data_IF_366341274156
#
_entry.id   IF_366341274156
#
_cell.length_a   1.000
_cell.length_b   1.000
_cell.length_c   1.000
_cell.angle_alpha   90.00
_cell.angle_beta   90.00
_cell.angle_gamma   90.00
#
_symmetry.space_group_name_H-M   'P 1'
#
loop_
_entity.id
_entity.type
_entity.pdbx_description
1 polymer ?
#
# COMPACT_ATOMS: atom_id res chain seq x y z
N UNK A 1 1.25 13.36 18.21
CA UNK A 1 1.28 13.00 16.67
C UNK A 1 2.65 13.06 15.97
N UNK A 2 3.30 12.51 16.97
CA UNK A 2 5.05 12.13 17.10
C UNK A 2 6.00 11.57 16.84
N UNK A 3 4.82 9.94 16.98
CA UNK A 3 5.30 8.65 17.66
C UNK A 3 5.09 7.19 16.31
N UNK A 4 5.04 7.52 15.25
CA UNK A 4 4.75 6.59 14.42
C UNK A 4 6.07 5.88 13.63
N UNK A 5 7.00 5.60 14.52
CA UNK A 5 8.62 5.02 14.24
C UNK A 5 9.07 4.63 15.67
N UNK A 6 8.29 4.23 16.64
CA UNK A 6 8.86 3.42 17.75
C UNK A 6 10.40 3.10 17.99
N UNK A 7 11.11 4.23 18.89
CA UNK A 7 12.11 4.43 19.32
C UNK A 7 13.13 4.18 18.73
N UNK A 8 13.07 4.54 17.10
CA UNK A 8 14.22 4.91 16.30
C UNK A 8 13.94 6.06 16.47
N UNK A 9 15.25 6.97 17.13
CA UNK A 9 15.92 8.47 16.72
C UNK A 9 15.86 8.39 15.87
N UNK A 10 15.04 8.85 14.59
CA UNK A 10 15.59 8.79 13.46
C UNK A 10 16.84 9.79 12.90
N UNK A 11 17.54 10.66 13.59
CA UNK A 11 18.95 11.34 13.92
C UNK A 11 19.88 10.25 13.91
N UNK A 12 19.75 9.28 14.70
CA UNK A 12 20.26 8.17 15.45
C UNK A 12 20.25 6.76 14.30
N UNK A 13 19.99 7.05 13.47
CA UNK A 13 20.11 5.77 12.13
C UNK A 13 20.53 6.33 10.84
N UNK A 14 20.90 7.76 10.46
CA UNK A 14 20.98 8.06 9.34
C UNK A 14 22.25 7.05 8.45
N UNK A 15 22.90 6.63 9.24
CA UNK A 15 23.65 5.67 9.05
C UNK A 15 22.95 3.97 8.08
N UNK A 16 22.25 3.38 8.99
CA UNK A 16 21.93 2.51 8.62
C UNK A 16 21.41 2.45 7.27
N UNK A 17 20.19 3.59 7.12
CA UNK A 17 19.47 4.09 5.92
C UNK A 17 20.38 3.83 4.62
N UNK A 18 21.64 4.78 4.66
CA UNK A 18 22.33 4.63 3.76
C UNK A 18 22.79 3.73 3.06
N UNK A 19 23.25 2.70 4.46
CA UNK A 19 23.95 1.03 4.34
C UNK A 19 22.98 0.40 3.59
N UNK A 20 21.61 0.09 3.78
CA UNK A 20 20.52 -0.45 3.26
C UNK A 20 19.99 0.04 2.22
N UNK A 21 20.21 0.95 1.21
CA UNK A 21 20.01 1.66 0.28
C UNK A 21 21.15 1.28 -0.79
N UNK A 22 22.13 0.82 -0.04
CA UNK A 22 23.35 0.55 -1.39
C UNK A 22 23.10 -0.77 -1.32
N UNK A 23 22.71 -1.76 -0.56
CA UNK A 23 22.60 -3.44 -0.63
C UNK A 23 22.10 -3.69 -1.59
N UNK A 24 20.47 -3.72 -1.53
CA UNK A 24 19.68 -3.95 -2.75
C UNK A 24 18.67 -3.11 -3.27
N UNK A 25 19.04 -1.82 -3.84
CA UNK A 25 18.58 -0.43 -4.48
C UNK A 25 17.07 -0.96 -4.88
N UNK A 26 16.67 -1.62 -5.61
CA UNK A 26 15.49 -2.05 -6.24
C UNK A 26 14.59 -2.60 -5.60
N UNK A 27 14.87 -3.48 -4.85
CA UNK A 27 13.82 -4.37 -3.79
C UNK A 27 13.20 -3.94 -2.87
N UNK A 28 14.48 -2.93 -2.23
CA UNK A 28 14.05 -1.79 -0.82
C UNK A 28 13.55 -0.90 -1.50
N UNK A 29 13.67 -0.20 -2.84
CA UNK A 29 13.03 0.77 -3.47
C UNK A 29 11.30 0.15 -3.75
N UNK A 30 11.22 -0.75 -4.18
CA UNK A 30 9.88 -1.00 -4.67
C UNK A 30 8.89 -2.07 -2.94
N UNK A 31 9.63 -2.08 -2.05
CA UNK A 31 9.11 -2.49 -0.95
C UNK A 31 8.24 -0.79 -0.11
N UNK A 32 9.49 0.18 -0.44
CA UNK A 32 9.14 1.49 0.06
C UNK A 32 7.87 2.26 -0.66
N UNK A 33 7.97 2.00 -1.85
CA UNK A 33 6.67 2.79 -2.90
C UNK A 33 5.25 1.78 -2.26
N UNK A 34 5.61 0.69 -1.73
CA UNK A 34 4.47 0.06 -1.70
C UNK A 34 3.66 0.54 -0.23
N UNK A 35 4.62 0.76 0.64
CA UNK A 35 4.68 1.41 1.76
C UNK A 35 3.94 2.28 2.16
N UNK A 36 4.67 3.16 1.40
CA UNK A 36 4.04 4.50 1.20
C UNK A 36 2.55 4.58 0.71
N UNK A 37 2.40 3.93 -0.68
CA UNK A 37 1.13 3.73 -0.67
C UNK A 37 0.06 3.29 -0.13
N UNK A 38 0.50 2.51 0.65
CA UNK A 38 -0.75 1.61 1.82
C UNK A 38 -0.77 3.34 2.91
N UNK A 39 0.51 3.40 3.51
CA UNK A 39 -0.12 4.96 4.70
C UNK A 39 -0.16 5.74 3.98
N UNK A 40 -0.68 6.03 2.51
CA UNK A 40 -1.01 7.24 2.22
C UNK A 40 -2.65 6.69 2.22
N UNK A 41 -3.23 5.72 1.66
CA UNK A 41 -4.31 5.05 1.25
C UNK A 41 -5.08 5.26 2.94
N UNK A 42 -4.53 4.36 3.81
CA UNK A 42 -4.80 4.22 5.37
C UNK A 42 -5.18 5.94 6.02
N UNK A 43 -4.26 6.86 5.56
CA UNK A 43 -4.02 8.14 6.53
C UNK A 43 -5.60 8.97 5.63
N UNK A 44 -5.90 8.93 4.50
CA UNK A 44 -6.89 9.36 3.25
C UNK A 44 -8.44 8.82 3.84
N UNK A 45 -8.26 7.51 4.04
CA UNK A 45 -9.50 6.92 4.67
C UNK A 45 -10.11 7.24 5.96
N UNK A 46 -8.96 7.60 6.82
CA UNK A 46 -8.71 7.98 8.09
C UNK A 46 -9.58 9.95 8.26
N UNK A 47 -9.00 10.74 7.21
CA UNK A 47 -8.90 12.05 7.04
C UNK A 47 -10.36 12.50 6.61
N UNK A 48 -11.05 11.48 5.57
CA UNK A 48 -11.89 12.10 4.56
C UNK A 48 -12.57 10.87 4.68
N UNK A 49 -14.14 10.60 5.18
CA UNK A 49 -15.28 10.23 5.35
C UNK A 49 -15.46 9.62 3.76
N UNK A 50 -15.45 10.43 2.09
CA UNK A 50 -15.95 9.41 1.12
C UNK A 50 -15.04 8.89 0.80
N UNK A 51 -13.41 9.14 0.77
CA UNK A 51 -12.39 8.67 0.41
C UNK A 51 -12.55 7.01 1.25
N UNK A 52 -13.03 7.10 2.63
CA UNK A 52 -13.03 5.53 3.24
C UNK A 52 -14.40 4.96 2.73
N UNK A 53 -15.27 5.68 2.25
CA UNK A 53 -16.78 5.19 1.71
C UNK A 53 -16.14 4.32 -0.06
N UNK A 54 -15.62 5.25 -0.61
CA UNK A 54 -15.22 4.53 -1.98
C UNK A 54 -14.36 3.44 -1.94
N UNK A 55 -13.28 3.44 -1.02
CA UNK A 55 -12.35 2.41 -0.87
C UNK A 55 -12.60 0.65 -0.24
N UNK A 56 -13.45 1.05 0.63
CA UNK A 56 -14.55 0.42 1.33
C UNK A 56 -15.78 -0.56 0.58
N UNK A 57 -16.02 0.29 -0.32
CA UNK A 57 -16.92 -0.34 -1.41
C UNK A 57 -16.23 -1.40 -2.52
N UNK A 58 -15.17 -0.43 -2.75
CA UNK A 58 -14.25 -1.52 -3.65
C UNK A 58 -13.65 -2.61 -2.57
N UNK A 59 -13.25 -2.88 -1.60
CA UNK A 59 -12.45 -3.42 -0.99
C UNK A 59 -13.57 -4.73 -0.47
N UNK A 60 -14.67 -4.36 -0.38
CA UNK A 60 -16.36 -5.10 0.13
C UNK A 60 -16.70 -5.73 -1.02
N UNK A 61 -16.68 -4.96 -2.45
CA UNK A 61 -17.64 -5.26 -3.48
C UNK A 61 -19.05 -5.43 -2.99
N UNK A 62 -19.58 -4.13 -1.53
CA UNK A 62 -20.96 -4.10 -1.70
C UNK A 62 -21.26 -2.83 -1.73
N UNK A 63 -22.41 -2.45 -2.05
CA UNK A 63 -23.14 -1.04 -1.30
C UNK A 63 -23.35 -0.49 0.10
N UNK A 64 -22.24 -0.16 0.16
CA UNK A 64 -21.94 0.18 1.48
C UNK A 64 -22.78 1.63 1.61
N UNK A 65 -23.43 2.58 2.70
CA UNK A 65 -24.24 3.91 2.82
C UNK A 65 -22.98 4.23 3.79
N UNK A 66 -22.63 5.41 3.87
CA UNK A 66 -21.82 6.27 4.35
C UNK A 66 -22.04 6.50 6.14
N UNK A 67 -23.08 6.05 6.52
CA UNK A 67 -23.02 5.38 7.89
C UNK A 67 -22.71 4.61 8.47
N UNK A 68 -22.61 3.96 7.48
CA UNK A 68 -21.59 2.61 8.08
C UNK A 68 -20.69 2.51 7.69
N UNK A 69 -20.32 2.75 6.24
CA UNK A 69 -18.32 3.77 6.72
C UNK A 69 -18.08 3.69 7.43
N UNK A 70 -19.20 5.53 7.73
CA UNK A 70 -18.21 6.16 8.81
C UNK A 70 -17.42 4.95 10.18
N UNK A 71 -18.17 4.28 10.32
CA UNK A 71 -18.00 3.53 11.58
C UNK A 71 -16.32 1.92 11.49
N UNK A 72 -16.15 2.25 10.49
CA UNK A 72 -15.13 1.49 10.01
C UNK A 72 -14.19 1.82 9.38
N UNK A 73 -12.92 1.24 10.46
CA UNK A 73 -11.28 2.28 10.46
C UNK A 73 -10.31 1.06 9.11
N UNK A 74 -10.01 1.90 8.16
CA UNK A 74 -8.75 1.10 7.34
C UNK A 74 -7.72 1.05 8.13
N UNK A 75 -7.05 -0.25 8.13
CA UNK A 75 -5.81 -0.92 8.65
C UNK A 75 -4.63 -1.37 7.22
N UNK A 76 -3.93 -0.36 7.58
CA UNK A 76 -2.04 -1.31 6.86
C UNK A 76 -2.00 -2.21 7.38
N UNK A 77 -1.98 -3.69 6.97
CA UNK A 77 -1.75 -5.21 7.63
C UNK A 77 0.11 -4.66 7.95
N UNK A 78 0.79 -4.24 6.98
CA UNK A 78 2.31 -4.02 7.17
C UNK A 78 2.74 -2.58 8.00
N UNK A 79 1.41 -1.94 8.79
CA UNK A 79 1.67 -0.51 9.20
C UNK A 79 2.34 -0.93 10.26
N UNK A 80 3.27 0.05 10.81
CA UNK A 80 3.59 -0.23 12.45
C UNK A 80 2.07 0.50 13.08
N UNK A 81 1.86 1.17 12.68
CA UNK A 81 0.62 1.41 13.47
C UNK A 81 -0.32 0.61 13.75
N UNK A 82 -0.10 -0.22 12.78
CA UNK A 82 -1.21 -1.86 13.21
C UNK A 82 -0.75 -2.77 13.97
N UNK A 83 0.88 -3.26 14.13
CA UNK A 83 1.15 -3.53 15.10
C UNK A 83 1.54 -3.16 16.70
N UNK A 84 1.24 -2.16 16.41
CA UNK A 84 1.16 -1.11 17.92
C UNK A 84 -0.69 -1.23 18.75
N UNK A 85 -1.39 -1.00 17.49
CA UNK A 85 -2.77 -0.96 18.36
C UNK A 85 -3.94 -1.97 17.81
N UNK A 86 -3.62 -2.81 16.84
CA UNK A 86 -4.00 -4.06 16.33
C UNK A 86 -3.12 -4.99 15.83
N UNK A 87 -2.22 -5.42 16.88
CA UNK A 87 -1.15 -6.72 16.51
C UNK A 87 -1.62 -7.60 15.78
N UNK A 88 -3.12 -8.10 16.26
CA UNK A 88 -3.80 -9.32 15.90
C UNK A 88 -4.26 -9.20 14.36
N UNK A 89 -3.97 -7.82 14.27
CA UNK A 89 -4.32 -7.76 12.67
C UNK A 89 -2.98 -7.42 11.79
N UNK A 90 -1.52 -7.27 12.18
CA UNK A 90 -0.74 -7.31 11.83
C UNK A 90 0.21 -8.15 10.99
N UNK A 91 0.15 -8.06 9.63
CA UNK A 91 0.89 -9.36 9.60
C UNK A 91 1.48 -9.16 7.79
N UNK A 92 2.83 -8.15 7.99
CA UNK A 92 3.66 -7.90 7.15
C UNK A 92 4.35 -9.26 6.10
N UNK A 93 3.86 -10.30 6.38
CA UNK A 93 4.26 -11.41 5.82
C UNK A 93 3.33 -12.01 4.84
N UNK A 94 1.78 -11.84 4.96
CA UNK A 94 0.44 -12.06 4.47
C UNK A 94 0.34 -11.41 2.78
N UNK A 95 0.78 -12.03 1.86
CA UNK A 95 0.97 -11.25 0.72
C UNK A 95 -0.47 -10.92 -0.10
N UNK A 96 -1.56 -11.41 1.15
CA UNK A 96 -2.39 -11.30 0.23
C UNK A 96 -3.56 -9.79 0.35
N UNK A 97 -3.12 -9.34 1.14
CA UNK A 97 -4.21 -8.27 1.54
C UNK A 97 -3.31 -6.80 2.68
N UNK A 98 -2.90 -6.34 1.65
CA UNK A 98 -1.72 -4.73 2.15
C UNK A 98 -2.64 -3.82 2.94
N UNK A 99 -4.34 -3.67 2.92
CA UNK A 99 -5.14 -3.10 3.42
C UNK A 99 -6.24 -3.94 4.02
N UNK A 100 -7.07 -3.52 5.02
CA UNK A 100 -7.87 -4.29 5.62
C UNK A 100 -9.30 -3.04 6.50
N UNK A 101 -10.21 -3.73 6.54
CA UNK A 101 -11.21 -2.96 7.26
C UNK A 101 -11.71 -3.65 8.81
N UNK A 102 -11.86 -2.52 9.85
CA UNK A 102 -12.16 -3.23 10.95
C UNK A 102 -13.91 -2.63 10.86
N UNK A 103 -14.48 -2.69 11.28
CA UNK A 103 -15.97 -2.39 11.65
C UNK A 103 -16.27 -1.94 13.11
N UNK A 104 -17.15 -1.23 13.50
CA UNK A 104 -17.29 -0.42 14.59
C UNK A 104 -17.46 -1.35 15.79
N UNK A 105 -17.95 -2.93 15.56
CA UNK A 105 -17.53 -3.87 16.66
C UNK A 105 -16.06 -4.42 16.99
N UNK A 106 -15.23 -3.84 15.94
CA UNK A 106 -13.76 -4.57 15.86
C UNK A 106 -13.19 -6.08 15.05
N UNK A 107 -14.60 -5.93 14.59
CA UNK A 107 -14.50 -7.30 13.75
C UNK A 107 -14.08 -6.51 11.96
N UNK A 108 -13.20 -7.65 11.48
CA UNK A 108 -12.85 -7.66 9.92
C UNK A 108 -14.46 -7.31 9.27
N UNK A 109 -14.85 -6.50 8.04
CA UNK A 109 -15.13 -6.50 7.51
C UNK A 109 -15.35 -7.12 6.01
N UNK A 110 -16.07 -7.74 6.13
CA UNK A 110 -16.24 -9.08 5.20
C UNK A 110 -16.84 -8.40 3.52
N UNK A 111 -16.46 -9.12 2.67
CA UNK A 111 -16.56 -9.31 0.88
C UNK A 111 -18.16 -9.74 1.03
N UNK A 112 -18.50 -8.92 -0.23
CA UNK A 112 -19.85 -9.83 -0.96
C UNK A 112 -19.91 -11.00 -1.08
N UNK A 113 -21.07 -11.93 -1.07
CA UNK A 113 -20.85 -13.56 -1.10
C UNK A 113 -20.59 -14.17 0.25
N UNK A 114 -19.98 -13.54 1.64
CA UNK A 114 -18.97 -13.59 2.68
C UNK A 114 -20.95 -13.83 3.95
N UNK A 115 -20.74 -15.37 4.33
CA UNK A 115 -21.73 -15.68 5.33
C UNK A 115 -21.19 -16.02 6.85
N UNK A 116 -22.48 -16.37 7.48
CA UNK A 116 -21.49 -16.53 8.82
C UNK A 116 -20.67 -17.13 9.14
N UNK A 117 -20.97 -18.46 8.36
CA UNK A 117 -19.57 -19.95 8.83
C UNK A 117 -19.03 -19.58 7.73
N UNK A 118 -18.27 -19.08 6.59
CA UNK A 118 -17.86 -18.81 5.46
C UNK A 118 -17.48 -17.28 4.68
N UNK A 119 -16.41 -16.69 5.47
CA UNK A 119 -16.16 -15.00 4.86
C UNK A 119 -14.79 -14.88 4.26
N UNK A 120 -14.90 -14.10 3.27
CA UNK A 120 -13.51 -13.87 3.02
C UNK A 120 -13.31 -12.17 3.49
N UNK A 121 -12.09 -11.99 4.07
CA UNK A 121 -12.17 -10.44 4.45
C UNK A 121 -12.28 -9.27 3.47
N UNK A 122 -12.28 -8.31 3.68
CA UNK A 122 -12.67 -7.41 3.01
C UNK A 122 -11.38 -6.71 2.94
N UNK A 123 -10.77 -6.46 1.52
CA UNK A 123 -9.15 -5.78 1.84
C UNK A 123 -9.18 -5.05 0.46
N UNK A 124 -7.61 -4.57 0.24
CA UNK A 124 -7.04 -4.49 -1.53
C UNK A 124 -5.61 -5.09 -1.15
N UNK A 125 -4.93 -5.20 -2.39
CA UNK A 125 -3.71 -5.42 -2.16
C UNK A 125 -3.10 -4.17 -3.26
N UNK A 126 -2.18 -3.78 -2.65
CA UNK A 126 -1.63 -2.53 -3.02
C UNK A 126 -0.48 -2.91 -3.87
N UNK A 127 0.35 -2.04 -5.25
CA UNK A 127 1.20 -2.19 -6.08
C UNK A 127 0.99 -1.27 -6.91
N UNK A 128 2.57 -1.12 -6.78
CA UNK A 128 3.19 0.38 -7.32
C UNK A 128 4.14 0.03 -8.19
N UNK A 129 4.01 0.70 -9.76
CA UNK A 129 5.38 0.34 -10.41
C UNK A 129 5.54 1.20 -11.48
N UNK A 130 6.27 1.37 -12.24
CA UNK A 130 6.93 2.41 -13.38
C UNK A 130 6.95 1.20 -14.81
N UNK A 131 6.36 -0.09 -14.56
CA UNK A 131 6.45 -0.73 -15.76
C UNK A 131 5.22 -2.09 -15.44
N UNK A 132 3.83 -1.87 -15.15
CA UNK A 132 2.97 -2.76 -14.95
C UNK A 132 2.81 -3.85 -15.66
N UNK A 133 3.18 -4.35 -17.04
CA UNK A 133 3.13 -4.88 -17.75
C UNK A 133 4.67 -6.49 -17.20
N UNK A 134 5.49 -5.55 -17.09
CA UNK A 134 6.37 -7.16 -16.13
C UNK A 134 6.17 -7.43 -15.22
N UNK A 135 5.43 -6.39 -13.69
CA UNK A 135 5.35 -6.96 -12.44
C UNK A 135 4.08 -7.05 -12.45
N UNK A 136 3.14 -6.71 -12.59
CA UNK A 136 1.97 -7.31 -12.24
C UNK A 136 0.86 -7.66 -13.31
N UNK A 137 0.77 -7.86 -14.70
CA UNK A 137 0.49 -8.39 -15.70
C UNK A 137 0.30 -9.96 -15.34
N UNK A 138 1.22 -10.78 -14.81
CA UNK A 138 1.29 -11.90 -14.23
C UNK A 138 0.21 -12.17 -13.09
N UNK A 139 0.46 -11.10 -12.04
CA UNK A 139 -0.10 -11.33 -10.59
C UNK A 139 -1.64 -11.57 -11.23
N UNK A 140 -2.32 -10.26 -12.02
CA UNK A 140 -3.72 -10.43 -12.55
C UNK A 140 -3.94 -11.63 -13.46
N UNK A 141 -3.08 -11.97 -14.27
CA UNK A 141 -3.34 -13.30 -15.14
C UNK A 141 -3.57 -14.96 -14.20
N UNK A 142 -2.43 -15.50 -13.17
CA UNK A 142 -2.60 -16.17 -12.29
C UNK A 142 -3.70 -15.98 -11.27
N UNK A 143 -4.40 -14.36 -11.26
CA UNK A 143 -5.40 -14.76 -10.06
C UNK A 143 -4.88 -14.55 -8.74
N UNK A 144 -3.53 -14.25 -8.62
CA UNK A 144 -3.00 -14.30 -7.73
C UNK A 144 -3.41 -13.90 -5.94
N UNK A 145 -4.46 -12.70 -5.95
CA UNK A 145 -4.96 -12.40 -5.02
C UNK A 145 -6.02 -12.31 -5.21
N UNK A 146 -6.90 -12.37 -3.65
CA UNK A 146 -8.48 -12.80 -3.90
C UNK A 146 -9.12 -11.56 -3.69
N UNK A 147 -8.71 -10.79 -3.46
CA UNK A 147 -8.84 -8.87 -3.18
C UNK A 147 -8.12 -8.38 -4.42
N UNK A 148 -8.80 -7.21 -4.68
CA UNK A 148 -8.95 -6.41 -5.61
C UNK A 148 -7.52 -5.74 -5.49
N UNK A 149 -6.91 -5.83 -7.03
CA UNK A 149 -5.57 -4.92 -6.79
C UNK A 149 -5.64 -3.49 -7.30
N UNK A 150 -5.46 -2.55 -6.53
CA UNK A 150 -5.01 -0.92 -6.27
C UNK A 150 -3.50 -1.10 -7.21
N UNK A 151 -4.29 -0.08 -8.08
CA UNK A 151 -2.48 0.04 -8.90
C UNK A 151 -2.30 1.60 -9.02
N UNK A 152 -0.60 1.58 -8.85
CA UNK A 152 -0.77 3.17 -8.54
C UNK A 152 0.52 3.15 -9.91
N UNK A 153 -0.25 3.42 -11.06
CA UNK A 153 0.82 3.34 -12.78
C UNK A 153 1.95 4.41 -12.73
N UNK A 154 2.74 4.30 -11.86
CA UNK A 154 3.79 5.57 -12.40
C UNK A 154 4.42 5.94 -13.45
N UNK A 155 4.00 5.60 -14.54
CA UNK A 155 4.43 5.54 -16.17
C UNK A 155 3.19 5.73 -16.84
N UNK A 156 2.07 5.93 -16.39
CA UNK A 156 0.85 5.74 -17.34
C UNK A 156 0.38 4.96 -17.73
N UNK A 157 0.92 3.68 -17.36
CA UNK A 157 0.41 2.52 -18.47
C UNK A 157 -0.84 1.64 -17.43
N UNK A 158 -1.38 1.82 -16.64
CA UNK A 158 -2.69 1.81 -16.38
C UNK A 158 -3.74 1.23 -17.48
N UNK A 159 -3.73 1.48 -18.71
CA UNK A 159 -4.81 1.10 -19.61
C UNK A 159 -3.98 0.43 -20.25
N UNK A 160 -2.73 0.20 -19.94
CA UNK A 160 -1.86 -0.58 -21.38
C UNK A 160 -2.31 -2.19 -20.94
N UNK A 161 -1.71 -1.90 -19.25
CA UNK A 161 -1.99 -3.73 -18.30
C UNK A 161 -3.25 -3.81 -18.80
N UNK A 162 -4.48 -3.38 -18.61
CA UNK A 162 -5.65 -3.79 -18.63
C UNK A 162 -5.79 -4.39 -19.69
N UNK A 163 -5.33 -3.41 -21.08
CA UNK A 163 -5.96 -3.91 -22.57
C UNK A 163 -4.87 -5.11 -22.82
N UNK A 164 -4.02 -5.41 -22.25
CA UNK A 164 -3.27 -6.52 -22.70
C UNK A 164 -3.71 -7.58 -21.79
N UNK A 165 -4.10 -7.61 -20.63
CA UNK A 165 -5.08 -8.29 -19.73
C UNK A 165 -6.44 -9.18 -20.48
N UNK A 166 -7.12 -7.99 -21.19
CA UNK A 166 -8.05 -8.80 -21.93
C UNK A 166 -7.85 -9.11 -23.01
N UNK A 167 -7.15 -8.60 -23.84
CA UNK A 167 -6.57 -9.50 -25.27
C UNK A 167 -6.11 -10.92 -24.88
N UNK A 168 -5.33 -10.91 -23.44
CA UNK A 168 -5.09 -12.34 -23.19
C UNK A 168 -6.35 -13.12 -22.56
N UNK A 169 -7.26 -12.83 -21.76
CA UNK A 169 -8.20 -13.44 -21.37
C UNK A 169 -9.32 -13.83 -22.64
N UNK A 170 -9.85 -12.89 -22.93
CA UNK A 170 -10.53 -13.34 -24.38
C UNK A 170 -9.84 -14.15 -25.47
N UNK A 171 -8.33 -14.40 -25.57
CA UNK A 171 -7.79 -15.58 -26.37
C UNK A 171 -7.71 -16.67 -25.94
N UNK A 172 -8.15 -16.76 -24.78
CA UNK A 172 -8.60 -18.35 -23.82
C UNK A 172 -9.69 -18.99 -23.42
N UNK A 173 -10.71 -17.57 -24.04
CA UNK A 173 -11.89 -17.96 -23.38
C UNK A 173 -12.11 -17.62 -21.83
N UNK A 174 -11.40 -17.04 -21.42
CA UNK A 174 -11.63 -16.52 -19.62
C UNK A 174 -12.67 -15.52 -19.55
N UNK A 175 -13.20 -15.49 -18.42
CA UNK A 175 -14.37 -14.46 -18.57
C UNK A 175 -13.45 -13.13 -18.06
N UNK A 176 -14.07 -11.74 -18.86
CA UNK A 176 -13.26 -11.11 -18.35
C UNK A 176 -13.09 -10.29 -17.13
N UNK A 177 -11.76 -9.90 -16.72
CA UNK A 177 -11.84 -9.38 -15.33
C UNK A 177 -12.53 -7.73 -14.86
N UNK A 178 -13.02 -7.45 -14.57
CA UNK A 178 -13.54 -6.19 -14.49
C UNK A 178 -12.64 -4.88 -14.18
N UNK A 179 -12.50 -4.14 -14.45
CA UNK A 179 -11.62 -3.23 -14.03
C UNK A 179 -12.73 -1.88 -13.05
N UNK A 180 -12.27 -1.70 -12.33
CA UNK A 180 -12.93 -1.25 -11.12
C UNK A 180 -13.02 -1.88 -9.63
N UNK A 181 -13.01 -2.90 -10.01
CA UNK A 181 -13.82 -3.91 -9.00
C UNK A 181 -12.57 -5.22 -8.59
N UNK A 182 -11.92 -5.47 -9.74
CA UNK A 182 -10.50 -6.62 -9.41
C UNK A 182 -9.25 -5.74 -9.98
N UNK A 183 -9.25 -5.29 -10.80
CA UNK A 183 -7.88 -4.01 -11.00
C UNK A 183 -8.29 -2.97 -11.30
N UNK A 184 -7.85 -2.09 -10.14
CA UNK A 184 -8.16 -0.69 -9.89
C UNK A 184 -7.55 0.59 -10.18
N UNK A 185 -7.42 1.61 -10.55
CA UNK A 185 -6.55 2.46 -11.03
C UNK A 185 -6.37 3.62 -9.83
N UNK A 186 -5.45 3.99 -8.88
CA UNK A 186 -5.74 4.74 -7.73
C UNK A 186 -6.15 6.10 -8.29
N UNK A 187 -5.45 6.66 -9.22
CA UNK A 187 -5.90 8.21 -9.50
C UNK A 187 -7.54 7.99 -9.85
N UNK A 188 -8.17 7.08 -10.26
CA UNK A 188 -9.60 7.60 -10.29
C UNK A 188 -10.58 7.59 -9.02
N UNK A 189 -10.47 6.79 -8.06
CA UNK A 189 -10.57 6.50 -6.59
C UNK A 189 -10.04 7.84 -5.91
N UNK A 190 -8.88 8.58 -5.60
CA UNK A 190 -8.17 9.63 -5.02
C UNK A 190 -7.21 9.97 -5.79
N UNK A 191 -7.71 11.00 -6.32
CA UNK A 191 -6.70 11.87 -7.38
C UNK A 191 -5.16 12.41 -6.59
N UNK A 192 -5.67 12.87 -5.29
CA UNK A 192 -5.03 13.62 -4.49
C UNK A 192 -4.00 12.77 -3.74
N UNK A 193 -4.63 11.46 -3.21
CA UNK A 193 -3.61 10.79 -2.48
C UNK A 193 -2.72 9.91 -3.52
N UNK A 194 -3.46 9.67 -5.03
CA UNK A 194 -2.41 8.95 -6.04
C UNK A 194 -1.21 9.68 -6.43
N UNK A 195 -1.14 11.43 -6.47
CA UNK A 195 -0.68 12.75 -6.60
C UNK A 195 0.58 12.78 -5.83
N UNK A 196 0.04 12.44 -4.53
CA UNK A 196 0.95 12.54 -3.25
C UNK A 196 2.17 10.99 -3.21
N UNK A 197 1.39 9.92 -3.70
CA UNK A 197 2.45 8.70 -3.63
C UNK A 197 3.44 8.94 -4.81
N UNK A 198 2.88 9.64 -6.06
CA UNK A 198 4.07 9.89 -7.15
C UNK A 198 4.94 10.61 -6.61
N UNK A 199 4.60 11.69 -6.33
CA UNK A 199 5.64 12.59 -5.21
C UNK A 199 6.42 11.72 -4.69
N UNK A 200 6.30 11.08 -3.73
CA UNK A 200 7.17 10.43 -2.81
C UNK A 200 8.17 9.15 -3.74
N UNK A 201 7.34 8.68 -4.30
CA UNK A 201 7.96 8.16 -5.27
C UNK A 201 9.21 8.05 -5.95
N UNK A 202 9.25 10.14 -6.81
CA UNK A 202 9.95 10.32 -7.63
C UNK A 202 10.77 10.69 -6.62
N UNK A 203 10.58 11.36 -5.64
CA UNK A 203 12.08 11.70 -4.55
C UNK A 203 12.60 9.84 -3.61
N UNK A 204 12.35 9.31 -3.51
CA UNK A 204 12.93 7.64 -3.66
C UNK A 204 13.43 7.64 -4.71
N UNK A 205 13.28 7.70 -5.82
CA UNK A 205 14.12 7.53 -7.32
C UNK A 205 15.21 8.22 -7.29
N UNK A 206 14.92 10.03 -6.77
CA UNK A 206 15.72 10.26 -7.11
C UNK A 206 17.01 9.89 -6.10
N UNK A 207 16.15 9.42 -4.73
CA UNK A 207 17.69 9.58 -4.08
C UNK A 207 18.36 8.28 -4.23
N UNK A 208 17.35 7.42 -5.34
CA UNK A 208 18.52 5.85 -5.75
C UNK A 208 19.33 6.17 -6.94
N UNK A 209 18.92 7.15 -7.79
CA UNK A 209 20.17 7.79 -8.87
C UNK A 209 20.81 8.65 -8.65
N UNK A 210 20.83 9.00 -6.86
CA UNK A 210 22.21 9.67 -6.27
C UNK A 210 21.67 11.00 -6.37
N UNK A 211 20.41 11.66 -7.41
CA UNK A 211 20.58 13.10 -7.65
C UNK A 211 19.99 13.77 -6.25
N UNK A 212 19.44 12.83 -5.05
CA UNK A 212 19.49 13.59 -3.55
C UNK A 212 20.25 12.61 -2.99
N UNK A 213 20.77 13.30 -1.78
CA UNK A 213 21.11 12.94 -0.31
C UNK A 213 20.24 12.00 -0.04
N UNK A 214 20.51 11.24 1.20
CA UNK A 214 19.83 10.98 1.80
C UNK A 214 18.91 12.04 2.94
N UNK A 215 20.06 12.81 3.54
CA UNK A 215 19.53 14.51 4.10
C UNK A 215 18.61 14.78 3.70
N UNK A 216 18.68 15.06 2.08
CA UNK A 216 18.24 15.89 1.35
C UNK A 216 16.67 15.16 1.46
N UNK A 217 16.40 13.75 1.53
CA UNK A 217 14.99 13.11 1.56
C UNK A 217 14.32 13.42 2.83
N UNK A 218 15.24 13.56 4.19
CA UNK A 218 14.75 13.77 5.29
C UNK A 218 14.09 14.89 5.82
N UNK A 219 15.17 16.14 5.52
CA UNK A 219 14.29 17.25 5.03
C UNK A 219 13.35 17.44 4.49
N UNK A 220 13.20 16.68 3.45
CA UNK A 220 11.52 17.27 2.21
C UNK A 220 10.45 16.30 3.16
N UNK A 221 10.79 14.79 4.23
CA UNK A 221 10.03 14.24 4.52
C UNK A 221 9.57 14.45 5.94
N UNK A 222 10.55 15.21 6.71
CA UNK A 222 10.07 16.23 8.13
C UNK A 222 8.70 17.08 7.52
N UNK A 223 8.65 17.61 6.18
CA UNK A 223 7.44 18.82 5.82
C UNK A 223 5.95 17.11 6.04
N UNK A 224 6.40 16.35 5.76
CA UNK A 224 4.73 14.87 5.36
C UNK A 224 5.15 14.40 6.41
N UNK A 225 4.42 14.14 7.56
CA UNK A 225 4.92 12.95 8.48
C UNK A 225 4.54 11.39 8.05
N UNK A 226 3.59 11.32 6.84
CA UNK A 226 3.26 10.04 6.26
C UNK A 226 4.39 9.19 5.53
N UNK A 227 5.41 10.50 4.99
CA UNK A 227 6.43 9.84 4.17
C UNK A 227 7.48 9.51 5.27
N UNK A 228 7.74 9.90 6.33
CA UNK A 228 8.94 10.20 7.34
C UNK A 228 8.44 8.87 8.03
N UNK A 229 7.38 8.38 8.20
CA UNK A 229 6.80 7.17 9.32
C UNK A 229 7.11 5.69 7.66
N UNK A 230 7.03 5.62 6.87
CA UNK A 230 6.46 4.76 5.88
C UNK A 230 8.29 4.61 4.92
N UNK A 231 9.14 5.59 5.03
CA UNK A 231 10.68 5.34 5.02
C UNK A 231 11.40 4.78 5.85
N UNK A 232 11.01 5.32 7.12
CA UNK A 232 11.49 4.31 8.18
C UNK A 232 10.70 3.13 8.24
N UNK A 233 10.07 2.65 8.67
CA UNK A 233 8.80 1.18 8.49
C UNK A 233 9.76 0.45 7.22
N UNK A 234 10.04 0.83 5.88
CA UNK A 234 10.73 0.32 5.15
C UNK A 234 12.06 -0.09 5.32
N UNK A 235 12.61 1.12 5.41
CA UNK A 235 14.60 0.86 5.90
C UNK A 235 15.14 0.10 6.73
N UNK A 236 14.34 -0.16 7.99
CA UNK A 236 14.37 -1.19 8.93
C UNK A 236 13.72 -2.38 9.22
N UNK A 237 12.72 -3.03 8.39
CA UNK A 237 11.88 -4.01 7.85
C UNK A 237 13.15 -5.09 7.33
N UNK A 238 14.00 -4.29 6.40
CA UNK A 238 15.01 -5.31 5.76
C UNK A 238 16.34 -5.66 6.70
N UNK A 239 16.71 -5.43 7.83
CA UNK A 239 17.49 -6.03 8.98
C UNK A 239 17.19 -6.68 9.75
N UNK A 240 18.50 -8.02 9.53
CA UNK A 240 18.05 -9.04 9.94
C UNK A 240 18.18 -8.53 11.87
N UNK A 241 17.32 -9.40 12.41
CA UNK A 241 16.57 -9.33 13.77
C UNK A 241 18.52 -8.89 15.09
N UNK A 242 19.48 -9.47 14.55
CA UNK A 242 20.61 -9.10 15.21
C UNK A 242 21.31 -7.97 15.03
N UNK A 243 21.03 -7.11 14.43
CA UNK A 243 21.92 -5.84 14.35
C UNK A 243 21.71 -4.92 15.65
N UNK A 244 21.90 -5.43 16.92
CA UNK A 244 22.02 -4.18 18.15
C UNK A 244 22.57 -3.23 17.69
N UNK A 245 21.35 -2.56 17.88
CA UNK A 245 21.45 -0.57 17.74
C UNK A 245 22.49 -0.64 19.17
N UNK A 246 23.70 0.09 19.41
CA UNK A 246 24.15 0.47 20.82
C UNK A 246 23.64 1.43 20.60
N UNK A 247 22.89 2.03 22.16
CA UNK A 247 22.69 3.41 22.76
C UNK A 247 23.48 4.02 22.84
#
# INVERSE_FOLDING_TARGET
>A
MIEDAGFVRYENNKFALSVILEIDKKRTVMRMMGKIAEAVIVRRCRDNEEINLKWLRIASRKQIRLDTAQKCEALGTGLESTKRKYPQNYSPSDPQRDIIWLTGNGLRAQMKGSTGIVGMDAGLQVKVSNAGIAYILNDLIESRYEVPIVYFDLNNDFYKVADRLFTYRQQRGLPPLSIEKDFVHAKAIDPEGYEEVCYFVDLIAALVDGRITPDDLINEAEKYPTMRNAVLASAFEGMPSDVHIIH
#
